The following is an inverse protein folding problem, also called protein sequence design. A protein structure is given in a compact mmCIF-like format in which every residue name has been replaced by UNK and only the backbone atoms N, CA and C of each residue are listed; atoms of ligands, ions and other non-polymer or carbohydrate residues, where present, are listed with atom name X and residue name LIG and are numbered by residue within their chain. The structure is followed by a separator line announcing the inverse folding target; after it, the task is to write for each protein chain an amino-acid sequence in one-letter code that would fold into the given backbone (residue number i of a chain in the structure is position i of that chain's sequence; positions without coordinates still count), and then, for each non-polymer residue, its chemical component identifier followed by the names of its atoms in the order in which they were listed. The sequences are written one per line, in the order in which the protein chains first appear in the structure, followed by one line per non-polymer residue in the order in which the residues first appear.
data_IF_850562999062
#
_entry.id   IF_850562999062
#
_cell.length_a   1.000
_cell.length_b   1.000
_cell.length_c   1.000
_cell.angle_alpha   90.00
_cell.angle_beta   90.00
_cell.angle_gamma   90.00
#
_symmetry.space_group_name_H-M   'P 1'
#
loop_
_entity.id
_entity.type
_entity.pdbx_description
1 polymer ?
#
# COMPACT_ATOMS: atom_id res chain seq x y z
N UNK A 1 10.08 11.34 26.57
CA UNK A 1 10.15 11.95 25.07
C UNK A 1 8.79 12.44 25.09
N UNK A 2 8.63 13.94 24.68
CA UNK A 2 7.27 14.58 23.74
C UNK A 2 6.79 14.00 22.51
N UNK A 3 6.00 12.84 22.97
CA UNK A 3 4.70 13.03 21.80
C UNK A 3 4.60 13.93 21.03
N UNK A 4 5.45 14.49 19.83
CA UNK A 4 5.24 14.86 18.75
C UNK A 4 4.15 14.24 17.61
N UNK A 5 3.02 14.20 17.68
CA UNK A 5 2.33 13.99 16.51
C UNK A 5 3.35 14.31 15.39
N UNK A 6 3.52 13.28 14.70
CA UNK A 6 4.27 13.26 13.51
C UNK A 6 3.51 14.00 12.47
N UNK A 7 3.99 15.01 12.07
CA UNK A 7 3.61 16.01 11.13
C UNK A 7 3.01 14.87 9.12
N UNK A 8 2.01 14.39 8.82
CA UNK A 8 1.76 14.04 7.55
C UNK A 8 2.11 15.10 6.74
N UNK A 9 3.40 14.95 5.64
CA UNK A 9 3.24 15.76 4.85
C UNK A 9 3.02 15.19 3.57
N UNK A 10 2.27 16.04 2.66
CA UNK A 10 1.33 15.50 1.35
C UNK A 10 2.56 15.50 0.47
N UNK A 11 3.67 16.79 0.30
CA UNK A 11 4.70 17.17 -0.56
C UNK A 11 4.81 16.19 -1.62
N UNK A 12 4.77 16.48 -2.72
CA UNK A 12 4.99 16.11 -4.06
C UNK A 12 3.87 14.84 -4.33
N UNK A 13 2.98 15.24 -3.40
CA UNK A 13 1.90 14.25 -3.93
C UNK A 13 1.00 14.62 -4.77
N UNK A 14 -0.23 14.01 -5.48
CA UNK A 14 -1.14 14.59 -6.03
C UNK A 14 -2.02 15.62 -5.38
N UNK A 15 -2.32 16.93 -6.01
CA UNK A 15 -3.22 17.94 -5.35
C UNK A 15 -1.98 18.87 -4.42
N UNK A 16 -0.99 18.16 -4.16
CA UNK A 16 0.07 19.22 -3.64
C UNK A 16 1.29 19.46 -4.19
N UNK A 17 1.57 19.05 -5.45
CA UNK A 17 2.81 19.46 -6.55
C UNK A 17 2.85 21.33 -6.46
N UNK A 18 4.03 21.60 -6.52
CA UNK A 18 4.68 23.01 -6.80
C UNK A 18 4.48 23.02 -8.62
N UNK A 19 4.30 24.52 -9.43
CA UNK A 19 4.05 24.70 -10.47
C UNK A 19 5.32 23.58 -11.19
N UNK A 20 6.61 24.04 -10.54
CA UNK A 20 7.26 23.35 -11.17
C UNK A 20 7.63 21.35 -11.14
N UNK A 21 7.09 20.59 -10.00
CA UNK A 21 6.82 20.04 -9.71
C UNK A 21 5.52 18.77 -11.05
N UNK A 22 4.17 19.76 -11.23
CA UNK A 22 3.12 20.01 -12.46
C UNK A 22 3.79 19.53 -13.38
N UNK A 23 5.13 20.53 -13.52
CA UNK A 23 5.24 20.67 -15.11
C UNK A 23 6.18 18.88 -15.69
N UNK A 24 6.90 18.53 -14.45
CA UNK A 24 8.35 17.40 -14.23
C UNK A 24 6.62 16.59 -14.89
N UNK A 25 5.95 16.51 -14.08
CA UNK A 25 4.85 15.04 -14.50
C UNK A 25 4.14 15.32 -15.09
N UNK A 26 3.85 16.14 -15.76
CA UNK A 26 3.31 16.19 -17.36
C UNK A 26 4.64 15.77 -18.21
N UNK A 27 5.93 16.31 -18.67
CA UNK A 27 6.81 15.76 -19.23
C UNK A 27 7.33 14.38 -18.81
N UNK A 28 7.58 13.98 -17.67
CA UNK A 28 7.89 12.62 -17.78
C UNK A 28 6.56 11.58 -18.12
N UNK A 29 5.19 12.17 -17.83
CA UNK A 29 4.39 10.98 -18.62
C UNK A 29 4.50 11.18 -20.16
N UNK A 30 4.73 12.76 -20.66
CA UNK A 30 4.94 12.64 -22.40
C UNK A 30 6.24 11.38 -22.50
N UNK A 31 7.39 11.54 -22.09
CA UNK A 31 8.60 11.20 -22.36
C UNK A 31 8.39 9.95 -22.29
N UNK A 32 7.42 8.96 -21.31
CA UNK A 32 7.16 7.47 -20.74
C UNK A 32 6.75 7.06 -21.93
N UNK A 33 4.70 8.37 -23.14
CA UNK A 33 4.65 7.64 -24.21
C UNK A 33 5.46 7.97 -24.76
N UNK A 34 6.00 8.67 -25.94
CA UNK A 34 6.64 8.88 -26.74
C UNK A 34 8.00 7.54 -26.63
N UNK A 35 8.68 7.11 -25.60
CA UNK A 35 9.39 5.80 -25.58
C UNK A 35 8.28 4.36 -25.82
N UNK A 36 7.23 4.34 -25.77
CA UNK A 36 5.96 3.07 -25.65
C UNK A 36 5.77 2.46 -24.37
N UNK A 37 6.38 2.79 -23.20
CA UNK A 37 5.89 2.46 -21.96
C UNK A 37 4.82 3.14 -20.74
N UNK A 38 4.27 3.93 -22.11
CA UNK A 38 2.75 4.41 -21.11
C UNK A 38 1.91 4.81 -22.08
N UNK A 39 0.51 4.34 -21.76
CA UNK A 39 -0.72 4.87 -22.84
C UNK A 39 -1.35 6.27 -22.40
N UNK A 40 -1.57 6.95 -22.28
CA UNK A 40 -2.64 7.76 -21.47
C UNK A 40 -3.92 7.51 -21.79
N UNK A 41 -4.96 7.71 -20.92
CA UNK A 41 -6.14 7.90 -21.26
C UNK A 41 -6.76 8.13 -22.56
N UNK A 42 -7.63 7.66 -23.09
CA UNK A 42 -7.83 7.76 -24.31
C UNK A 42 -9.81 7.79 -23.82
N UNK A 43 -10.47 8.69 -24.57
CA UNK A 43 -12.45 8.30 -24.56
C UNK A 43 -13.02 7.13 -24.32
N UNK A 44 -12.66 6.53 -22.57
CA UNK A 44 -13.44 5.43 -22.16
C UNK A 44 -12.36 4.54 -22.17
N UNK A 45 -11.55 4.49 -22.71
CA UNK A 45 -10.18 3.79 -21.78
C UNK A 45 -9.27 4.50 -20.91
N UNK A 46 -9.23 3.41 -19.55
CA UNK A 46 -7.76 3.87 -18.79
C UNK A 46 -6.87 4.09 -19.20
N UNK A 47 -6.08 5.16 -18.56
CA UNK A 47 -4.61 5.12 -18.81
C UNK A 47 -3.49 3.50 -18.57
N UNK A 48 -2.79 2.97 -19.27
CA UNK A 48 -2.17 1.58 -18.71
C UNK A 48 -1.82 2.06 -17.21
N UNK A 49 -1.35 3.16 -16.67
CA UNK A 49 -1.03 3.49 -15.32
C UNK A 49 -1.79 4.65 -15.01
N UNK A 50 -2.41 4.84 -13.68
CA UNK A 50 -2.60 5.86 -12.86
C UNK A 50 -1.96 7.13 -12.52
N UNK A 51 -2.47 8.39 -12.67
CA UNK A 51 -1.46 8.93 -11.88
C UNK A 51 -1.08 9.27 -10.61
N UNK A 52 -1.57 8.26 -9.60
CA UNK A 52 -0.78 7.85 -8.31
C UNK A 52 0.19 7.17 -8.82
N UNK A 53 0.18 6.29 -9.94
CA UNK A 53 1.28 5.16 -10.05
C UNK A 53 1.67 5.84 -10.15
N UNK A 54 2.15 6.78 -11.76
CA UNK A 54 3.15 6.96 -12.25
C UNK A 54 4.07 8.71 -11.54
N UNK A 55 2.98 9.27 -10.31
CA UNK A 55 4.09 10.24 -9.29
C UNK A 55 4.72 9.72 -8.61
N UNK A 56 5.29 8.26 -8.09
CA UNK A 56 5.95 7.75 -7.28
C UNK A 56 7.04 7.60 -7.83
N UNK A 57 7.17 7.13 -9.61
CA UNK A 57 8.32 7.31 -9.59
C UNK A 57 9.05 8.71 -9.79
N UNK A 58 8.97 9.62 -10.05
CA UNK A 58 9.26 11.15 -10.01
C UNK A 58 9.66 11.73 -8.39
N UNK A 59 8.81 10.69 -7.52
CA UNK A 59 9.11 11.26 -6.02
C UNK A 59 10.45 10.84 -5.85
N UNK A 60 10.68 9.28 -5.86
CA UNK A 60 11.46 8.64 -5.35
C UNK A 60 12.78 9.03 -6.51
N UNK A 61 12.86 10.17 -7.37
CA UNK A 61 13.94 10.52 -7.83
C UNK A 61 13.60 12.33 -8.31
N UNK A 62 13.26 12.49 -6.76
CA UNK A 62 13.33 13.90 -5.95
C UNK A 62 12.84 14.91 -7.71
N UNK A 63 11.58 14.66 -8.27
CA UNK A 63 11.41 14.96 -9.80
C UNK A 63 12.33 15.08 -10.46
N UNK A 64 13.61 14.46 -10.52
CA UNK A 64 14.09 14.35 -11.84
C UNK A 64 13.84 13.86 -13.27
N UNK A 65 13.38 14.50 -13.95
CA UNK A 65 12.64 13.32 -14.77
C UNK A 65 13.25 12.04 -15.65
N UNK A 66 14.55 12.92 -15.92
CA UNK A 66 15.55 11.74 -16.35
C UNK A 66 15.64 10.67 -15.90
N UNK A 67 15.86 10.59 -14.62
CA UNK A 67 16.01 9.17 -13.62
C UNK A 67 14.77 8.69 -13.34
N UNK A 68 14.01 9.22 -13.39
CA UNK A 68 12.48 8.92 -13.14
C UNK A 68 12.38 7.91 -14.60
N UNK A 69 12.41 8.75 -15.37
CA UNK A 69 12.78 7.46 -16.71
C UNK A 69 13.41 6.15 -16.68
N UNK A 70 14.20 6.51 -16.82
CA UNK A 70 15.16 5.10 -16.53
C UNK A 70 14.60 4.28 -15.36
N UNK A 71 13.71 4.62 -14.07
CA UNK A 71 13.47 3.73 -12.82
C UNK A 71 12.19 3.37 -13.46
N UNK A 72 11.45 3.97 -14.32
CA UNK A 72 9.83 3.40 -14.75
C UNK A 72 10.33 2.17 -16.07
N UNK A 73 11.37 2.97 -16.78
CA UNK A 73 11.40 1.77 -18.02
C UNK A 73 12.31 0.45 -17.57
N UNK A 74 13.00 0.58 -16.48
CA UNK A 74 13.43 -0.93 -16.18
C UNK A 74 12.34 -1.31 -15.38
N UNK A 75 11.39 -0.81 -14.63
CA UNK A 75 10.31 -1.57 -13.93
C UNK A 75 9.51 -2.12 -14.79
N UNK A 76 9.38 -1.40 -16.14
CA UNK A 76 8.34 -1.94 -17.24
C UNK A 76 8.42 -3.10 -18.09
N UNK A 77 10.10 -2.88 -17.99
CA UNK A 77 11.03 -4.12 -18.77
C UNK A 77 11.02 -5.18 -17.77
N UNK A 78 10.89 -5.21 -16.66
CA UNK A 78 10.74 -6.11 -15.26
C UNK A 78 9.18 -6.97 -15.37
N UNK A 79 8.85 -5.67 -15.46
CA UNK A 79 7.53 -6.18 -15.57
C UNK A 79 7.46 -7.44 -16.98
N UNK A 80 7.08 -7.10 -17.87
CA UNK A 80 7.14 -7.75 -19.39
C UNK A 80 8.00 -9.14 -19.26
N UNK A 81 9.28 -8.79 -18.54
CA UNK A 81 9.95 -10.23 -18.77
C UNK A 81 9.26 -11.17 -17.47
N UNK A 82 9.06 -10.87 -16.33
CA UNK A 82 8.51 -11.76 -15.36
C UNK A 82 6.92 -11.63 -15.83
N UNK A 83 6.42 -11.28 -16.84
CA UNK A 83 5.13 -11.24 -16.79
C UNK A 83 3.80 -10.74 -15.62
N UNK A 84 4.34 -9.88 -15.00
CA UNK A 84 3.33 -9.44 -14.07
C UNK A 84 2.33 -9.27 -13.82
N UNK A 85 1.87 -9.01 -15.09
CA UNK A 85 0.05 -9.00 -15.17
C UNK A 85 -0.74 -9.75 -15.67
N UNK A 86 -0.19 -10.85 -16.25
CA UNK A 86 -0.76 -12.03 -16.55
C UNK A 86 -0.40 -12.94 -14.92
N UNK A 87 0.49 -12.82 -14.43
CA UNK A 87 0.74 -13.72 -13.62
C UNK A 87 -0.31 -12.80 -12.00
N UNK A 88 -0.27 -11.78 -12.38
CA UNK A 88 -1.61 -11.09 -11.06
C UNK A 88 -2.64 -11.74 -11.40
N UNK A 89 -3.59 -11.48 -13.22
CA UNK A 89 -4.66 -12.67 -13.36
C UNK A 89 -5.07 -13.80 -13.46
N UNK A 90 -4.27 -14.31 -12.98
CA UNK A 90 -4.34 -15.76 -13.01
C UNK A 90 -3.40 -16.82 -12.01
N UNK A 91 -3.30 -15.98 -11.21
CA UNK A 91 -2.68 -16.53 -9.58
C UNK A 91 -3.13 -17.67 -8.95
N UNK A 92 -2.36 -18.24 -8.77
CA UNK A 92 -3.44 -19.26 -7.40
C UNK A 92 -3.92 -18.98 -6.66
N UNK A 93 -5.13 -18.76 -6.21
CA UNK A 93 -5.71 -18.35 -4.55
C UNK A 93 -4.74 -18.81 -3.51
N UNK A 94 -4.68 -20.50 -3.62
CA UNK A 94 -4.14 -20.99 -2.24
C UNK A 94 -2.59 -20.66 -2.40
N UNK A 95 -2.03 -20.16 -3.34
CA UNK A 95 -0.82 -19.85 -2.87
C UNK A 95 -0.35 -18.45 -2.80
N UNK A 96 -1.41 -17.89 -3.36
CA UNK A 96 -1.24 -16.24 -2.51
C UNK A 96 -1.95 -16.33 -1.33
N UNK A 97 -2.97 -17.19 -0.49
CA UNK A 97 -2.98 -17.12 0.83
C UNK A 97 -1.80 -17.57 1.57
N UNK A 98 -1.05 -18.46 1.01
CA UNK A 98 0.20 -18.56 2.03
C UNK A 98 1.51 -17.89 1.52
N UNK A 99 1.69 -17.25 0.74
CA UNK A 99 2.47 -16.18 0.59
C UNK A 99 2.01 -14.90 1.32
N UNK A 100 1.11 -14.55 1.46
CA UNK A 100 0.73 -13.46 2.06
C UNK A 100 1.39 -13.51 4.05
N UNK A 101 1.25 -14.58 4.43
CA UNK A 101 1.44 -14.99 5.62
C UNK A 101 2.87 -14.73 6.03
N UNK A 102 3.70 -14.45 4.53
CA UNK A 102 5.33 -14.58 5.08
C UNK A 102 5.71 -12.93 5.06
N UNK A 103 4.57 -12.21 4.86
CA UNK A 103 4.72 -10.76 4.34
C UNK A 103 3.47 -9.81 4.84
N UNK A 104 3.60 -8.33 4.89
CA UNK A 104 2.36 -7.18 6.10
C UNK A 104 1.13 -7.52 4.82
N UNK A 105 0.42 -7.72 5.50
CA UNK A 105 -0.99 -8.09 5.48
C UNK A 105 -1.98 -6.51 5.90
N UNK A 106 -2.92 -6.47 4.98
CA UNK A 106 -3.59 -5.37 5.27
C UNK A 106 -5.02 -5.83 6.55
N UNK A 107 -5.19 -5.33 7.14
CA UNK A 107 -6.37 -5.84 8.12
C UNK A 107 -7.58 -5.01 7.43
N UNK A 108 -7.90 -4.66 6.64
CA UNK A 108 -9.18 -4.04 6.33
C UNK A 108 -9.48 -2.80 6.39
N UNK A 109 -9.02 -1.78 7.57
CA UNK A 109 -8.96 -0.94 7.75
C UNK A 109 -8.06 0.18 7.35
N UNK A 110 -8.08 1.61 8.07
CA UNK A 110 -7.17 2.52 7.91
C UNK A 110 -6.68 3.48 8.69
N UNK A 111 -5.23 3.88 8.12
CA UNK A 111 -5.07 5.21 9.65
C UNK A 111 -5.96 6.21 9.53
N UNK A 112 -5.40 7.35 10.38
CA UNK A 112 -6.48 8.42 10.32
C UNK A 112 -6.16 9.63 9.11
N UNK A 113 -5.18 9.40 8.19
CA UNK A 113 -5.16 9.70 7.05
C UNK A 113 -5.64 9.17 6.00
N UNK A 114 -6.18 7.67 6.09
CA UNK A 114 -6.98 7.03 4.88
C UNK A 114 -6.17 6.31 4.62
N UNK A 115 -5.17 5.99 4.94
CA UNK A 115 -3.71 5.22 4.53
C UNK A 115 -3.92 3.84 5.25
N UNK A 116 -4.30 2.96 4.37
CA UNK A 116 -4.45 1.09 4.68
C UNK A 116 -3.75 1.04 5.38
N UNK A 117 -3.95 0.31 6.94
CA UNK A 117 -3.38 -0.20 7.69
C UNK A 117 -2.77 -1.88 7.34
N UNK A 118 -1.78 -2.29 7.64
CA UNK A 118 -1.23 -3.17 7.36
C UNK A 118 -0.57 -3.94 8.67
N UNK A 119 -0.12 -5.22 9.29
CA UNK A 119 0.30 -5.37 10.00
C UNK A 119 1.40 -7.01 9.56
N UNK A 120 2.34 -6.70 9.88
CA UNK A 120 3.79 -7.73 10.02
C UNK A 120 4.32 -8.40 10.84
N UNK A 121 3.98 -9.84 11.37
CA UNK A 121 4.43 -9.78 12.60
C UNK A 121 5.15 -10.85 11.99
N UNK A 122 6.95 -11.20 12.69
CA UNK A 122 7.61 -11.59 12.22
C UNK A 122 8.24 -12.89 12.74
N UNK A 123 7.77 -13.24 14.01
CA UNK A 123 7.24 -14.59 14.49
C UNK A 123 6.96 -15.44 14.27
N UNK A 124 5.84 -15.35 13.13
CA UNK A 124 5.02 -16.14 11.76
C UNK A 124 5.88 -16.16 10.48
N UNK A 125 6.79 -15.97 10.09
CA UNK A 125 7.74 -15.65 9.35
C UNK A 125 8.49 -16.99 9.29
N UNK A 126 9.24 -16.92 10.64
CA UNK A 126 10.05 -17.79 11.19
C UNK A 126 9.66 -19.38 10.87
N UNK A 127 11.04 -20.34 10.51
CA UNK A 127 10.99 -21.85 10.57
C UNK A 127 10.57 -22.11 8.92
N UNK A 128 9.45 -23.19 8.77
CA UNK A 128 9.39 -23.89 7.95
C UNK A 128 8.89 -23.36 6.45
N UNK A 129 8.30 -22.36 7.37
CA UNK A 129 7.49 -21.56 6.16
C UNK A 129 8.43 -20.26 5.25
N UNK A 130 9.07 -20.33 5.78
CA UNK A 130 10.71 -19.20 4.99
C UNK A 130 11.26 -20.34 4.13
N UNK A 131 11.49 -21.78 4.83
CA UNK A 131 12.42 -23.01 4.20
C UNK A 131 11.62 -22.85 2.87
N UNK A 132 10.52 -23.05 2.98
CA UNK A 132 9.35 -23.42 1.69
C UNK A 132 9.58 -22.18 0.60
N UNK A 133 9.59 -21.18 1.20
CA UNK A 133 9.65 -19.86 0.14
C UNK A 133 11.07 -19.83 -0.27
N UNK A 134 12.26 -19.84 0.68
CA UNK A 134 13.18 -19.82 0.14
C UNK A 134 13.72 -21.17 -0.88
N UNK A 135 12.82 -21.93 -0.75
CA UNK A 135 12.69 -22.94 -2.36
C UNK A 135 11.88 -22.48 -3.62
N UNK A 136 11.23 -22.00 -3.16
CA UNK A 136 10.36 -21.68 -4.34
C UNK A 136 11.42 -21.00 -5.77
N UNK A 137 11.04 -21.36 -6.82
CA UNK A 137 11.49 -20.50 -8.13
C UNK A 137 11.08 -19.62 -7.96
N UNK A 138 9.63 -19.62 -7.69
CA UNK A 138 9.01 -17.99 -7.96
C UNK A 138 8.44 -16.66 -7.18
N UNK A 139 9.58 -17.03 -6.27
CA UNK A 139 9.67 -16.12 -5.13
C UNK A 139 9.57 -14.38 -5.61
N UNK A 140 9.93 -13.90 -6.47
CA UNK A 140 10.10 -12.54 -6.93
C UNK A 140 8.76 -12.39 -7.92
N UNK A 141 7.82 -13.07 -8.22
CA UNK A 141 6.45 -13.21 -8.64
C UNK A 141 5.02 -13.15 -7.48
N UNK A 142 5.45 -14.04 -6.17
CA UNK A 142 5.00 -14.42 -5.35
C UNK A 142 4.79 -12.60 -4.44
N UNK A 143 6.01 -12.07 -4.47
CA UNK A 143 6.62 -11.08 -3.60
C UNK A 143 5.37 -9.43 -4.70
N UNK A 144 5.39 -9.69 -6.06
CA UNK A 144 5.16 -8.81 -6.77
C UNK A 144 3.51 -8.69 -6.79
N UNK A 145 3.02 -10.10 -6.28
CA UNK A 145 1.89 -10.41 -5.95
C UNK A 145 1.16 -9.54 -5.10
N UNK A 146 1.63 -9.88 -4.55
CA UNK A 146 1.02 -9.03 -3.13
C UNK A 146 1.46 -7.05 -2.90
N UNK A 147 2.71 -6.90 -3.53
CA UNK A 147 2.49 -5.24 -3.79
C UNK A 147 1.46 -5.35 -5.05
N UNK A 148 1.17 -6.18 -6.35
CA UNK A 148 -0.14 -5.70 -7.22
C UNK A 148 -1.12 -5.82 -6.00
N UNK A 149 -1.43 -6.58 -5.13
CA UNK A 149 -2.84 -6.09 -4.49
C UNK A 149 -2.57 -4.95 -3.57
N UNK A 150 -1.46 -4.55 -3.43
CA UNK A 150 -1.12 -3.18 -2.68
C UNK A 150 -2.36 -2.05 -3.76
N UNK A 151 -0.97 -2.13 -4.98
CA UNK A 151 -0.82 -0.86 -5.90
C UNK A 151 -2.28 -0.68 -6.52
N UNK A 152 -2.85 -1.64 -6.59
CA UNK A 152 -3.96 -2.14 -7.65
C UNK A 152 -5.14 -2.38 -7.34
N UNK A 153 -5.04 -2.76 -5.84
CA UNK A 153 -6.39 -2.80 -5.02
C UNK A 153 -6.59 -2.03 -3.44
N UNK A 154 -5.88 -2.47 -3.27
CA UNK A 154 -6.09 -1.53 -1.51
C UNK A 154 -6.05 -0.18 -2.08
N UNK A 155 -4.74 0.40 -2.63
CA UNK A 155 -4.77 1.92 -2.08
C UNK A 155 -5.78 2.45 -3.02
N UNK A 156 -6.30 2.05 -4.27
CA UNK A 156 -7.53 2.37 -5.16
C UNK A 156 -8.86 2.89 -4.36
N UNK A 157 -9.05 1.51 -3.57
CA UNK A 157 -10.15 1.40 -2.74
C UNK A 157 -9.70 2.52 -1.48
N UNK A 158 -8.77 2.85 -0.90
CA UNK A 158 -8.53 3.38 0.30
C UNK A 158 -8.78 4.62 -0.44
N UNK A 159 -8.47 5.53 -1.49
CA UNK A 159 -8.48 6.74 -1.90
C UNK A 159 -10.02 6.54 -2.76
N UNK A 160 -10.46 5.90 -3.39
CA UNK A 160 -11.86 5.98 -3.77
C UNK A 160 -12.89 6.40 -2.80
N UNK A 161 -12.36 5.02 -1.22
CA UNK A 161 -13.41 5.52 0.03
C UNK A 161 -12.92 6.79 0.50
N UNK A 162 -11.43 7.37 0.19
CA UNK A 162 -11.07 8.73 0.91
C UNK A 162 -12.09 9.80 0.34
N UNK A 163 -12.16 10.36 -1.42
CA UNK A 163 -12.39 10.67 -2.04
C UNK A 163 -14.44 10.91 -2.20
N UNK A 164 -14.92 10.07 -1.71
CA UNK A 164 -16.08 9.64 -1.68
C UNK A 164 -16.26 10.17 0.10
N UNK A 165 -15.67 9.98 1.09
CA UNK A 165 -15.84 10.86 2.11
C UNK A 165 -16.15 11.95 2.11
N UNK A 166 -15.07 12.71 1.33
CA UNK A 166 -15.22 14.13 1.10
C UNK A 166 -16.16 14.87 0.17
N UNK A 167 -16.62 14.14 -0.50
CA UNK A 167 -17.85 14.37 -1.39
C UNK A 167 -18.88 14.31 -0.67
N UNK A 168 -19.39 13.63 0.19
CA UNK A 168 -20.45 13.13 1.10
C UNK A 168 -20.61 14.21 1.82
N UNK A 169 -19.29 14.87 2.74
CA UNK A 169 -19.12 15.98 3.56
C UNK A 169 -20.36 17.03 3.35
N UNK A 170 -21.02 17.47 4.00
CA UNK A 170 -22.42 17.97 3.35
C UNK A 170 -21.88 18.81 2.60
N UNK A 171 -22.42 19.93 2.25
CA UNK A 171 -22.56 21.40 1.94
C UNK A 171 -22.30 22.10 2.34
N UNK A 172 -21.27 22.76 3.22
CA UNK A 172 -21.05 23.88 4.25
C UNK A 172 -22.44 25.09 4.56
N UNK A 173 -22.48 25.14 5.81
CA UNK A 173 -23.93 25.89 5.99
C UNK A 173 -24.23 26.65 5.66
N UNK A 174 -25.64 26.64 4.32
CA UNK A 174 -26.08 27.87 3.88
C UNK A 174 -25.37 29.18 4.67
N UNK A 175 -24.57 30.65 4.07
CA UNK A 175 -24.59 31.36 4.74
C UNK A 175 -25.70 32.12 4.72
N UNK A 176 -26.39 32.47 6.05
CA UNK A 176 -26.91 33.53 6.41
C UNK A 176 -26.39 34.59 6.24
N UNK A 177 -26.44 35.59 5.27
CA UNK A 177 -25.99 36.77 5.22
C UNK A 177 -24.64 37.01 3.89
N UNK A 178 -24.89 37.28 3.18
CA UNK A 178 -24.08 37.92 1.78
C UNK A 178 -22.18 36.88 2.38
N UNK A 179 -22.28 35.99 1.86
CA UNK A 179 -20.90 35.41 2.04
C UNK A 179 -21.15 34.02 1.57
N UNK A 180 -21.16 33.46 -0.02
CA UNK A 180 -20.99 32.43 -0.31
C UNK A 180 -19.68 31.38 1.01
N UNK A 181 -20.16 30.16 1.42
CA UNK A 181 -19.08 29.34 1.66
C UNK A 181 -18.54 28.89 0.09
N UNK A 182 -18.01 29.68 -0.39
CA UNK A 182 -16.30 29.43 -1.65
C UNK A 182 -15.93 27.70 -1.00
N UNK A 183 -16.31 26.70 -1.62
CA UNK A 183 -15.44 25.55 -1.31
C UNK A 183 -14.18 26.24 -0.87
N UNK A 184 -13.01 26.03 -0.18
CA UNK A 184 -11.84 26.55 -0.38
C UNK A 184 -11.01 25.86 -0.99
N UNK A 185 -10.61 26.57 -2.12
CA UNK A 185 -10.40 26.32 -3.38
C UNK A 185 -8.80 26.08 -2.74
N UNK A 186 -7.99 26.33 -1.55
CA UNK A 186 -7.05 26.20 -0.90
C UNK A 186 -7.11 24.75 -0.22
N UNK A 187 -7.62 23.70 -0.38
CA UNK A 187 -8.16 22.35 0.55
C UNK A 187 -7.68 21.51 -0.70
N UNK A 188 -6.09 21.76 -0.97
CA UNK A 188 -5.65 20.78 -1.74
C UNK A 188 -5.68 19.39 -1.27
N UNK A 189 -6.19 18.50 -2.90
CA UNK A 189 -6.44 17.30 -3.03
C UNK A 189 -5.06 16.12 -2.26
N UNK A 190 -5.61 15.95 -1.47
CA UNK A 190 -5.19 14.61 -0.23
C UNK A 190 -5.29 13.68 -1.32
N UNK A 191 -4.48 12.86 -1.46
CA UNK A 191 -4.33 11.87 -2.51
C UNK A 191 -4.35 10.48 -1.28
N UNK A 192 -4.30 9.41 -1.28
CA UNK A 192 -3.87 7.80 -0.32
C UNK A 192 -3.69 7.61 -1.53
N UNK A 193 -1.88 7.14 -1.36
CA UNK A 193 -0.84 6.87 -2.21
C UNK A 193 -0.24 5.58 -1.80
N UNK A 194 -0.34 5.45 -0.01
CA UNK A 194 0.52 4.43 0.51
C UNK A 194 0.16 3.72 1.58
N UNK A 195 0.56 3.01 2.29
CA UNK A 195 0.53 2.02 3.18
C UNK A 195 1.14 2.45 4.36
N UNK A 196 0.11 2.48 5.63
CA UNK A 196 0.95 2.54 6.90
C UNK A 196 1.27 0.87 7.83
N UNK A 197 2.18 0.64 8.27
CA UNK A 197 2.41 -0.95 8.73
C UNK A 197 3.04 -0.96 10.08
N UNK A 198 2.55 -1.43 10.81
CA UNK A 198 2.78 -2.28 12.07
C UNK A 198 3.55 -3.41 12.09
N UNK A 199 5.09 -3.26 12.19
CA UNK A 199 5.67 -4.31 12.68
C UNK A 199 6.08 -5.01 13.86
N UNK A 200 5.68 -6.02 14.29
CA UNK A 200 5.81 -6.78 15.29
C UNK A 200 6.87 -7.88 15.24
N UNK A 201 8.22 -7.29 15.76
CA UNK A 201 9.06 -8.06 16.17
C UNK A 201 9.36 -8.57 17.78
N UNK A 202 8.43 -9.00 18.36
CA UNK A 202 8.00 -9.57 19.83
C UNK A 202 8.09 -10.92 19.38
N UNK A 203 8.83 -11.78 20.22
CA UNK A 203 9.46 -13.12 20.74
C UNK A 203 9.89 -13.55 19.29
N UNK A 204 10.66 -12.28 18.85
CA UNK A 204 12.24 -12.95 17.69
C UNK A 204 13.12 -12.87 18.40
N UNK A 205 14.05 -13.98 18.57
CA UNK A 205 15.60 -13.92 19.00
C UNK A 205 16.13 -12.87 17.46
N UNK A 206 17.46 -12.08 17.79
CA UNK A 206 18.53 -12.32 16.91
C UNK A 206 18.92 -13.25 15.76
N UNK A 207 18.71 -14.42 16.17
CA UNK A 207 19.71 -15.46 15.44
C UNK A 207 18.37 -15.60 14.25
N UNK A 208 17.18 -15.53 14.66
CA UNK A 208 15.91 -15.73 13.84
C UNK A 208 15.60 -14.38 12.37
N UNK A 209 15.72 -12.86 13.57
CA UNK A 209 16.40 -12.20 12.60
C UNK A 209 17.33 -12.33 11.10
N UNK A 210 18.42 -12.66 12.00
CA UNK A 210 19.65 -13.03 11.11
C UNK A 210 18.89 -13.42 9.82
N UNK A 211 18.77 -14.80 10.44
CA UNK A 211 18.15 -15.62 8.79
C UNK A 211 17.39 -15.27 8.33
N UNK A 212 16.41 -14.06 8.66
CA UNK A 212 15.51 -13.49 7.77
C UNK A 212 16.23 -12.38 7.17
N UNK A 213 17.31 -12.19 7.07
CA UNK A 213 18.08 -10.94 6.97
C UNK A 213 17.87 -10.66 5.11
N UNK A 214 18.16 -12.46 3.86
CA UNK A 214 17.99 -12.13 2.76
C UNK A 214 16.80 -12.12 2.27
N UNK A 215 16.05 -12.53 2.54
CA UNK A 215 14.05 -12.22 2.39
C UNK A 215 14.04 -10.94 2.70
N UNK A 216 14.62 -10.14 3.71
CA UNK A 216 13.79 -8.86 4.18
C UNK A 216 14.75 -7.96 2.95
N UNK A 217 16.10 -7.84 2.77
CA UNK A 217 16.78 -7.97 1.58
C UNK A 217 16.44 -7.50 0.24
N UNK A 218 16.18 -8.73 -0.56
CA UNK A 218 15.26 -9.06 -1.40
C UNK A 218 14.04 -7.95 -1.76
N UNK A 219 13.08 -8.23 -0.53
CA UNK A 219 11.49 -7.33 -0.60
C UNK A 219 12.28 -6.29 0.11
N UNK A 220 13.11 -5.22 0.14
CA UNK A 220 13.81 -3.87 -0.23
C UNK A 220 13.97 -3.43 -1.06
N UNK A 221 14.41 -4.52 -2.08
CA UNK A 221 14.90 -3.98 -3.55
C UNK A 221 14.04 -3.92 -4.53
N UNK A 222 13.19 -5.02 -3.96
CA UNK A 222 11.64 -5.31 -5.07
C UNK A 222 11.09 -3.79 -4.73
N UNK A 223 10.60 -3.34 -3.94
CA UNK A 223 9.64 -2.14 -3.18
C UNK A 223 10.61 -0.94 -3.59
N UNK A 224 11.98 -0.54 -3.42
CA UNK A 224 12.70 0.66 -4.29
C UNK A 224 12.90 0.45 -5.67
N UNK A 225 12.58 -0.61 -6.61
CA UNK A 225 13.21 -1.06 -7.79
C UNK A 225 12.14 -0.62 -8.32
N UNK A 226 11.23 -1.07 -8.12
CA UNK A 226 9.47 -1.41 -8.76
C UNK A 226 8.06 -0.98 -8.02
N UNK A 227 8.46 -0.73 -6.79
CA UNK A 227 6.78 -0.41 -6.47
C UNK A 227 7.21 0.97 -5.52
N UNK A 228 8.10 1.84 -5.83
CA UNK A 228 8.58 2.59 -5.22
C UNK A 228 7.88 3.88 -4.30
N UNK A 229 7.92 4.01 -2.97
CA UNK A 229 7.22 5.41 -2.38
C UNK A 229 5.79 5.00 -2.55
N UNK A 230 5.82 3.53 -1.87
CA UNK A 230 4.53 3.20 -1.09
C UNK A 230 4.30 2.57 0.15
N UNK A 231 5.42 3.37 1.23
CA UNK A 231 5.65 3.54 2.42
C UNK A 231 4.63 4.78 2.62
N UNK A 232 4.18 4.95 3.40
CA UNK A 232 3.22 6.29 3.93
C UNK A 232 4.33 6.08 5.40
N UNK A 233 4.10 5.23 6.31
CA UNK A 233 4.41 4.98 8.06
C UNK A 233 4.86 3.82 8.54
N UNK A 234 5.85 3.22 9.11
CA UNK A 234 6.37 2.34 9.48
C UNK A 234 6.09 2.20 11.44
N UNK A 235 5.92 1.87 12.06
CA UNK A 235 5.73 1.37 13.54
C UNK A 235 6.42 0.08 13.74
N UNK A 236 8.17 -0.32 14.39
CA UNK A 236 7.93 -1.21 14.73
C UNK A 236 7.78 -1.34 16.27
N UNK A 237 7.11 -2.65 16.60
CA UNK A 237 6.78 -2.50 17.71
C UNK A 237 7.05 -3.77 18.73
N UNK A 238 7.36 -3.63 19.89
CA UNK A 238 7.77 -4.73 20.43
C UNK A 238 9.29 -5.34 20.59
N UNK A 239 9.72 -4.28 20.37
CA UNK A 239 11.24 -4.23 19.37
C UNK A 239 12.39 -4.49 21.01
N UNK A 240 12.85 -6.16 20.54
CA UNK A 240 13.68 -6.20 21.46
C UNK A 240 14.79 -5.53 22.00
N UNK A 241 15.44 -5.66 23.03
CA UNK A 241 16.64 -4.61 23.18
C UNK A 241 18.05 -5.10 22.50
N UNK A 242 18.10 -6.04 21.92
CA UNK A 242 19.24 -6.04 21.16
C UNK A 242 18.73 -5.38 19.47
N UNK A 243 17.87 -5.26 18.92
CA UNK A 243 16.80 -4.37 18.02
C UNK A 243 17.42 -3.03 17.80
N UNK A 244 18.58 -2.49 18.35
CA UNK A 244 19.59 -1.19 18.13
C UNK A 244 20.49 -1.61 17.38
N UNK A 245 21.35 -2.99 16.92
CA UNK A 245 21.87 -3.62 16.67
C UNK A 245 21.58 -3.99 15.32
N UNK A 246 20.79 -4.16 15.04
CA UNK A 246 19.76 -4.99 13.70
C UNK A 246 19.40 -3.33 13.24
N UNK A 247 18.70 -2.86 13.67
CA UNK A 247 18.61 -1.31 12.95
C UNK A 247 20.09 -0.73 12.29
N UNK A 248 20.86 -0.74 13.26
CA UNK A 248 22.25 0.01 12.26
C UNK A 248 22.33 -1.07 10.88
N UNK A 249 21.98 -2.25 10.65
CA UNK A 249 22.21 -2.94 9.75
C UNK A 249 20.60 -1.98 8.20
N UNK A 250 19.69 -2.45 8.76
CA UNK A 250 18.66 -2.06 8.34
C UNK A 250 18.82 -0.53 7.41
N UNK A 251 19.21 0.06 8.21
CA UNK A 251 19.53 1.86 7.75
C UNK A 251 20.43 1.63 6.40
N UNK A 252 20.91 0.86 6.50
CA UNK A 252 21.90 0.45 5.19
C UNK A 252 21.75 0.10 4.12
N UNK A 253 20.30 -0.44 4.17
CA UNK A 253 19.46 -1.48 3.08
C UNK A 253 18.44 -0.31 2.03
N UNK A 254 17.72 0.88 3.17
CA UNK A 254 16.96 1.57 2.60
C UNK A 254 17.41 3.34 3.17
N UNK A 255 17.02 3.65 1.62
CA UNK A 255 17.17 5.56 1.93
C UNK A 255 16.87 6.29 2.94
N UNK A 256 17.34 7.54 3.44
CA UNK A 256 17.12 7.90 4.21
C UNK A 256 15.88 8.93 4.44
N UNK A 257 14.63 8.60 3.49
CA UNK A 257 13.49 9.27 3.47
C UNK A 257 12.27 8.10 3.72
N UNK A 258 13.25 7.04 3.80
CA UNK A 258 12.54 5.60 3.99
C UNK A 258 12.70 5.36 5.57
N UNK A 259 14.00 5.49 6.15
CA UNK A 259 14.04 5.32 7.49
C UNK A 259 13.74 6.26 8.28
N UNK A 260 13.05 7.57 7.64
CA UNK A 260 12.92 8.44 8.62
C UNK A 260 10.77 8.54 8.57
N UNK A 261 10.98 7.36 8.11
CA UNK A 261 9.33 7.08 8.50
C UNK A 261 8.63 5.87 9.12
N UNK A 262 10.08 5.39 9.66
CA UNK A 262 9.77 4.41 10.86
C UNK A 262 10.22 4.80 11.90
N UNK A 263 9.35 4.10 13.22
CA UNK A 263 9.14 5.03 14.28
C UNK A 263 9.18 3.03 15.56
N UNK A 264 10.44 3.33 16.02
CA UNK A 264 10.91 2.07 16.68
C UNK A 264 10.32 2.30 18.30
N UNK A 265 9.48 1.27 18.65
CA UNK A 265 8.80 1.34 20.04
C UNK A 265 9.73 -0.10 20.65
N UNK A 266 9.86 0.10 21.71
CA UNK A 266 10.44 -0.65 22.62
C UNK A 266 9.26 -2.03 23.06
N UNK A 267 10.14 -2.98 23.54
CA UNK A 267 8.61 -4.30 23.67
C UNK A 267 9.06 -4.00 25.36
N UNK A 268 9.81 -3.21 26.07
CA UNK A 268 9.00 -2.67 27.28
C UNK A 268 7.88 -2.12 28.13
N UNK A 269 7.73 -1.24 26.46
CA UNK A 269 5.99 -0.66 26.51
C UNK A 269 5.27 -1.67 27.23
N UNK A 270 4.17 -1.08 28.15
CA UNK A 270 2.96 -1.52 28.47
C UNK A 270 1.96 -1.51 27.25
N UNK A 271 1.11 -2.17 27.49
CA UNK A 271 0.25 -2.32 26.24
C UNK A 271 -0.80 -1.01 26.06
N UNK A 272 -0.84 -0.04 27.26
CA UNK A 272 -1.50 1.45 27.31
C UNK A 272 -0.21 2.17 26.35
N UNK A 273 0.73 2.25 27.07
CA UNK A 273 1.71 2.91 26.31
C UNK A 273 1.86 2.34 25.04
N UNK A 274 2.02 1.45 24.64
CA UNK A 274 2.01 0.86 22.71
C UNK A 274 0.56 1.58 22.30
N UNK A 275 -0.18 1.50 23.24
CA UNK A 275 -1.95 2.21 22.75
C UNK A 275 -1.97 3.44 22.22
N UNK A 276 -1.13 4.18 23.21
CA UNK A 276 -1.24 5.92 23.02
C UNK A 276 0.52 6.10 22.13
N UNK A 277 1.16 5.24 21.65
CA UNK A 277 2.24 5.63 20.64
C UNK A 277 1.47 5.67 19.48
N UNK A 278 0.54 4.15 19.07
CA UNK A 278 0.06 4.07 18.34
C UNK A 278 -1.15 4.96 17.63
N UNK A 279 -2.26 5.11 18.86
CA UNK A 279 -3.38 5.82 18.27
C UNK A 279 -3.11 7.44 18.39
N UNK A 280 -1.87 8.11 18.01
CA UNK A 280 -1.32 9.41 17.45
C UNK A 280 -2.11 9.44 16.07
N UNK A 281 -1.66 7.98 15.67
CA UNK A 281 -2.19 7.83 13.59
C UNK A 281 -3.22 7.08 13.38
N UNK A 282 -3.34 6.25 14.20
CA UNK A 282 -4.64 5.16 14.20
C UNK A 282 -5.37 5.22 15.12
N UNK A 283 -6.77 5.23 14.59
CA UNK A 283 -8.19 5.00 15.64
C UNK A 283 -8.12 3.75 16.07
N UNK A 284 -8.35 3.53 17.46
CA UNK A 284 -8.23 2.82 18.50
C UNK A 284 -9.45 1.42 17.28
N UNK A 285 -10.47 1.74 16.97
CA UNK A 285 -11.59 0.66 16.63
C UNK A 285 -11.12 0.05 15.12
N UNK A 286 -9.59 0.77 14.85
CA UNK A 286 -8.80 0.13 12.93
C UNK A 286 -7.83 -0.21 14.00
N UNK A 287 -7.55 -0.12 15.28
CA UNK A 287 -6.05 -1.06 15.95
C UNK A 287 -6.53 -1.86 15.88
N UNK A 288 -5.71 -3.17 15.95
CA UNK A 288 -6.10 -4.61 16.63
C UNK A 288 -5.53 -4.60 18.09
N UNK A 289 -6.75 -5.44 18.77
CA UNK A 289 -6.72 -5.82 20.16
C UNK A 289 -5.93 -5.60 20.75
N UNK A 290 -4.68 -7.16 20.35
CA UNK A 290 -3.18 -7.42 20.29
C UNK A 290 -1.93 -5.69 20.77
N UNK A 291 -2.51 -5.03 19.85
CA UNK A 291 -1.53 -3.37 20.10
C UNK A 291 -2.22 -2.66 20.82
N UNK A 292 -3.96 -2.38 21.97
CA UNK A 292 -4.28 -2.13 22.69
C UNK A 292 -5.79 -1.12 22.07
N UNK A 293 -6.13 -1.43 20.70
CA UNK A 293 -7.12 -1.41 20.18
C UNK A 293 -8.03 -1.62 20.26
N UNK A 294 -9.50 -1.75 19.62
CA UNK A 294 -10.80 -2.41 19.95
C UNK A 294 -10.93 -3.59 18.41
N UNK A 295 -10.15 -3.57 17.48
CA UNK A 295 -10.14 -4.48 15.96
C UNK A 295 -10.19 -5.79 16.52
N UNK A 296 -11.19 -6.48 16.48
CA UNK A 296 -11.07 -8.02 16.73
C UNK A 296 -10.30 -8.75 14.92
N UNK A 297 -9.33 -8.14 15.31
CA UNK A 297 -8.38 -9.37 14.23
C UNK A 297 -6.80 -9.72 14.41
N UNK A 298 -6.65 -10.68 13.98
CA UNK A 298 -4.88 -11.40 14.20
C UNK A 298 -4.30 -11.21 12.75
N UNK A 299 -3.15 -11.96 12.89
CA UNK A 299 -2.33 -12.02 11.83
C UNK A 299 -2.46 -13.13 10.83
N UNK A 300 -3.00 -13.16 9.92
CA UNK A 300 -3.68 -14.26 9.06
C UNK A 300 -4.76 -14.51 8.73
N UNK A 301 -5.62 -13.37 9.68
CA UNK A 301 -7.14 -13.06 9.47
C UNK A 301 -7.36 -12.45 7.78
N UNK A 302 -8.65 -13.12 7.56
CA UNK A 302 -8.83 -12.10 6.25
C UNK A 302 -9.12 -11.01 6.57
N UNK A 303 -8.72 -9.85 5.35
CA UNK A 303 -9.44 -8.25 5.89
C UNK A 303 -10.46 -7.80 6.41
N UNK A 304 -10.85 -7.25 7.77
CA UNK A 304 -11.70 -6.91 8.18
C UNK A 304 -12.26 -5.87 7.51
N UNK A 305 -13.57 -5.55 7.13
CA UNK A 305 -13.57 -3.80 6.17
C UNK A 305 -14.30 -3.38 6.83
N UNK A 306 -14.28 -2.25 7.25
CA UNK A 306 -15.56 -1.34 7.38
C UNK A 306 -16.76 -0.85 6.12
N UNK A 307 -17.69 -0.53 6.94
CA UNK A 307 -18.86 -0.21 5.47
C UNK A 307 -18.53 0.69 4.50
N UNK A 308 -17.76 1.86 4.83
CA UNK A 308 -17.70 2.74 4.03
C UNK A 308 -16.74 1.90 2.38
N UNK A 309 -15.63 1.18 2.71
CA UNK A 309 -15.17 0.19 1.66
C UNK A 309 -15.91 -0.75 1.42
N UNK A 310 -16.96 -1.64 2.26
CA UNK A 310 -18.24 -2.25 1.69
C UNK A 310 -18.53 -2.00 0.73
N UNK A 311 -19.34 -0.89 0.67
CA UNK A 311 -19.88 0.32 -0.13
C UNK A 311 -19.14 0.73 -1.06
N UNK A 312 -17.87 1.05 -0.87
CA UNK A 312 -17.24 1.02 -2.35
C UNK A 312 -17.20 -0.18 -3.41
N UNK A 313 -16.68 -1.24 -2.15
CA UNK A 313 -16.24 -2.65 -3.25
C UNK A 313 -17.11 -3.37 -3.65
N UNK A 314 -18.32 -3.36 -3.03
CA UNK A 314 -19.16 -4.09 -3.59
C UNK A 314 -19.28 -5.83 -2.33
N UNK A 315 -20.13 -5.94 -2.53
CA UNK A 315 -21.04 -7.35 -1.49
C UNK A 315 -20.50 -8.13 -2.39
N UNK A 316 -20.63 -8.16 -4.21
CA UNK A 316 -20.31 -9.59 -4.60
C UNK A 316 -18.55 -9.97 -4.60
N UNK A 317 -17.75 -9.22 -3.87
CA UNK A 317 -16.53 -9.47 -3.27
C UNK A 317 -16.39 -9.73 -2.52
N UNK A 318 -16.68 -9.76 -1.42
CA UNK A 318 -16.72 -10.38 -0.20
C UNK A 318 -17.42 -12.04 -0.61
N UNK A 319 -18.23 -12.19 -1.41
CA UNK A 319 -18.61 -13.95 -1.61
C UNK A 319 -18.06 -14.19 -1.41
N UNK A 320 -17.72 -15.82 -0.79
CA UNK A 320 -16.68 -17.36 -1.00
C UNK A 320 -15.73 -17.08 0.24
N UNK A 321 -16.40 -16.30 1.66
CA UNK A 321 -15.38 -16.38 2.58
C UNK A 321 -14.30 -15.03 2.34
N UNK A 322 -14.84 -13.79 1.83
CA UNK A 322 -14.09 -12.36 2.13
C UNK A 322 -13.37 -12.50 1.01
N UNK A 323 -12.40 -10.92 1.03
CA UNK A 323 -11.15 -10.60 0.83
C UNK A 323 -9.93 -11.96 0.07
N UNK A 324 -10.30 -12.93 -0.21
CA UNK A 324 -8.84 -14.28 -0.49
C UNK A 324 -8.82 -14.20 -1.94
N UNK A 325 -7.31 -14.39 -2.01
CA UNK A 325 -6.87 -14.10 -3.53
C UNK A 325 -6.44 -12.85 -4.15
N UNK A 326 -6.16 -12.83 -5.40
CA UNK A 326 -5.94 -11.21 -5.77
C UNK A 326 -7.09 -10.46 -6.36
N UNK A 327 -6.92 -9.61 -6.24
CA UNK A 327 -8.29 -8.86 -6.58
C UNK A 327 -8.18 -7.18 -7.40
N UNK A 328 -8.54 -6.69 -8.04
CA UNK A 328 -8.26 -5.64 -8.95
C UNK A 328 -9.15 -4.84 -9.05
N UNK A 329 -8.78 -3.06 -8.43
CA UNK A 329 -9.51 -2.09 -8.80
C UNK A 329 -9.90 -2.02 -10.30
N UNK A 330 -10.80 -1.65 -11.02
CA UNK A 330 -10.90 -1.44 -12.20
C UNK A 330 -12.20 0.17 -12.26
N UNK A 331 -11.29 0.85 -12.91
CA UNK A 331 -11.54 2.34 -12.76
C UNK A 331 -13.08 2.09 -14.94
N UNK A 332 -13.91 2.28 -14.12
CA UNK A 332 -14.85 2.51 -15.80
C UNK A 332 -14.66 3.31 -16.48
N UNK A 333 -14.83 3.48 -17.69
CA UNK A 333 -14.55 4.23 -18.44
C UNK A 333 -15.94 6.11 -17.80
N UNK A 334 -15.36 7.48 -18.53
CA UNK A 334 -15.89 8.34 -18.55
C UNK A 334 -17.11 8.60 -17.46
N UNK A 335 -16.66 8.78 -16.33
CA UNK A 335 -18.20 9.04 -15.22
C UNK A 335 -18.26 7.28 -14.20
N UNK A 336 -17.41 6.41 -14.62
CA UNK A 336 -18.62 4.92 -13.87
C UNK A 336 -17.33 5.22 -12.50
N UNK A 337 -18.13 4.89 -11.05
CA UNK A 337 -17.61 4.39 -10.03
C UNK A 337 -16.67 3.58 -10.37
N UNK A 338 -15.59 3.66 -10.24
CA UNK A 338 -14.39 1.73 -10.38
C UNK A 338 -15.17 0.66 -9.51
N UNK A 339 -14.93 -0.09 -9.50
CA UNK A 339 -15.45 -1.41 -9.40
C UNK A 339 -14.30 -2.67 -8.84
N UNK A 340 -14.50 -3.50 -7.36
CA UNK A 340 -13.48 -4.12 -7.34
C UNK A 340 -13.25 -5.68 -8.18
N UNK A 341 -12.67 -6.24 -8.84
CA UNK A 341 -12.71 -7.64 -9.59
C UNK A 341 -12.02 -8.69 -9.40
N UNK A 342 -12.63 -9.77 -8.37
CA UNK A 342 -11.96 -11.01 -8.25
C UNK A 342 -11.24 -11.22 -9.46
N UNK A 343 -9.53 -11.43 -9.29
CA UNK A 343 -8.76 -11.95 -10.40
C UNK A 343 -8.07 -13.48 -9.56
N UNK A 344 -7.15 -13.93 -10.57
CA UNK A 344 -6.11 -14.95 -10.34
C UNK A 344 -7.25 -16.30 -10.58
N UNK A 345 -6.82 -17.73 -9.76
CA UNK A 345 -7.37 -18.67 -10.32
C UNK A 345 -7.71 -19.78 -9.00
N UNK A 346 -8.87 -20.55 -9.03
CA UNK A 346 -8.80 -21.76 -8.66
C UNK A 346 -9.15 -22.83 -8.95
N UNK A 347 -7.80 -24.38 -8.38
CA UNK A 347 -8.23 -25.15 -9.41
C UNK A 347 -7.85 -25.50 -10.57
N UNK A 348 -7.23 -24.25 -11.17
CA UNK A 348 -6.66 -24.00 -12.52
C UNK A 348 -7.87 -23.19 -13.37
N UNK A 349 -8.80 -22.89 -12.93
CA UNK A 349 -9.97 -22.16 -13.34
C UNK A 349 -9.96 -20.20 -12.70
N UNK A 350 -10.19 -19.51 -14.20
CA UNK A 350 -10.14 -18.63 -13.86
C UNK A 350 -11.47 -17.54 -13.14
N UNK A 351 -10.92 -16.58 -11.85
CA UNK A 351 -11.78 -16.23 -11.37
C UNK A 351 -12.70 -15.41 -12.12
N UNK A 352 -12.75 -14.78 -12.87
CA UNK A 352 -13.73 -13.91 -13.54
C UNK A 352 -14.50 -14.16 -14.67
N UNK A 353 -14.45 -15.73 -14.55
CA UNK A 353 -15.36 -16.15 -16.02
C UNK A 353 -15.61 -15.53 -17.18
N UNK A 354 -16.49 -15.46 -18.07
CA UNK A 354 -17.14 -14.92 -19.52
C UNK A 354 -16.95 -13.53 -18.90
N UNK A 355 -16.83 -12.75 -17.89
CA UNK A 355 -16.80 -11.18 -17.66
C UNK A 355 -15.34 -10.49 -18.06
N UNK A 356 -15.89 -10.00 -19.30
CA UNK A 356 -15.19 -9.10 -20.17
C UNK A 356 -13.79 -8.79 -19.24
N UNK A 357 -12.53 -8.70 -19.98
CA UNK A 357 -11.85 -8.13 -19.63
C UNK A 357 -11.77 -6.33 -19.87
N UNK A 358 -11.33 -5.64 -18.46
CA UNK A 358 -12.27 -3.93 -18.35
C UNK A 358 -11.64 -3.27 -18.98
#
# INVERSE_FOLDING_TARGET
MSNKTPVTTFEGQLGHLTPDQEKAFAEFKQLCAEKGIYTPAEAGKPASHDDIFMIRFLRARRFVTADALILFSDSEEWRKAEKIDDVYDHFDVGEYEQCRKLHPQWTGRRDRDGMPLFVYTISHVSGTNLTEYTAAKNKLQRLAMLYETVTQFVIPVANAVHVRARNHAAPAPKPTTETAPTADPEKKLESVSSITIITDIGNVGLWTFWNLKGHMQESAKIASDRYPETLHRQYIVNAPSFFPTVWGWIKKWFDPVTTSKITILSGSLTLKELREQLEVCIAPENLPKKYGGDLDWDYGDVPDVDEEIREVVGEDVFADGGLTGPVRWVVGGKGMVGRAVKVGSIGGKDRRGDKPDA
#
